data_IF_702264718693
#
_entry.id   IF_702264718693
#
_cell.length_a   1.000
_cell.length_b   1.000
_cell.length_c   1.000
_cell.angle_alpha   90.00
_cell.angle_beta   90.00
_cell.angle_gamma   90.00
#
_symmetry.space_group_name_H-M   'P 1'
#
loop_
_entity.id
_entity.type
_entity.pdbx_description
1 polymer ?
#
# COMPACT_ATOMS: atom_id res chain seq x y z
N UNK A 1 -10.50 18.03 -9.96
CA UNK A 1 -10.37 16.49 -8.98
C UNK A 1 -8.94 16.14 -8.93
N UNK A 2 -8.48 15.76 -8.29
CA UNK A 2 -6.98 15.35 -8.05
C UNK A 2 -6.09 15.71 -9.07
N UNK A 3 -6.36 17.48 -9.96
CA UNK A 3 -5.54 18.08 -10.74
C UNK A 3 -5.60 17.35 -12.35
N UNK A 4 -6.51 15.98 -12.56
CA UNK A 4 -6.58 15.74 -13.76
C UNK A 4 -7.43 16.69 -14.86
N UNK A 5 -7.05 16.31 -15.79
CA UNK A 5 -8.07 17.01 -17.17
C UNK A 5 -9.62 16.30 -17.19
N UNK A 6 -10.59 17.51 -17.10
CA UNK A 6 -11.68 17.22 -17.37
C UNK A 6 -11.70 16.03 -18.66
N UNK A 7 -11.32 15.94 -19.74
CA UNK A 7 -11.31 15.64 -20.95
C UNK A 7 -10.71 14.31 -20.81
N UNK A 8 -11.39 13.13 -21.31
CA UNK A 8 -11.38 11.85 -21.24
C UNK A 8 -9.98 10.89 -21.06
N UNK A 9 -10.63 10.11 -20.42
CA UNK A 9 -9.38 8.59 -19.95
C UNK A 9 -7.72 9.28 -19.21
N UNK A 10 -7.98 9.79 -19.22
CA UNK A 10 -6.22 10.35 -18.44
C UNK A 10 -6.20 10.77 -17.03
N UNK A 11 -6.58 9.54 -16.33
CA UNK A 11 -6.80 9.13 -14.78
C UNK A 11 -5.84 8.41 -14.41
N UNK A 12 -4.90 7.98 -15.34
CA UNK A 12 -3.35 6.85 -15.27
C UNK A 12 -2.38 7.43 -15.15
N UNK A 13 -1.95 7.76 -13.76
CA UNK A 13 -0.32 7.86 -13.74
C UNK A 13 0.03 6.52 -14.36
N UNK A 14 1.29 6.39 -15.20
CA UNK A 14 1.53 4.82 -15.40
C UNK A 14 1.91 4.53 -13.95
N UNK A 15 1.07 3.81 -13.09
CA UNK A 15 1.89 3.27 -11.94
C UNK A 15 2.86 2.36 -12.48
N UNK A 16 4.17 2.07 -11.56
CA UNK A 16 5.80 1.25 -12.08
C UNK A 16 4.72 -0.16 -12.42
N UNK A 17 5.10 -0.84 -13.54
CA UNK A 17 4.17 -1.77 -14.04
C UNK A 17 4.38 -3.07 -13.02
N UNK A 18 5.51 -2.68 -12.13
CA UNK A 18 5.75 -4.18 -10.97
C UNK A 18 4.72 -3.84 -9.95
N UNK A 19 4.11 -4.79 -9.32
CA UNK A 19 3.66 -5.31 -7.69
C UNK A 19 4.43 -5.49 -7.48
N UNK A 20 4.42 -4.80 -6.14
CA UNK A 20 5.58 -5.21 -4.49
C UNK A 20 5.67 -6.49 -4.17
N UNK A 21 6.21 -7.26 -3.79
CA UNK A 21 5.73 -9.02 -2.54
C UNK A 21 4.95 -8.70 -2.13
N UNK A 22 3.90 -9.47 -1.70
CA UNK A 22 2.92 -9.01 -0.38
C UNK A 22 3.63 -9.27 0.82
N UNK A 23 4.91 -10.26 0.85
CA UNK A 23 5.24 -10.64 2.33
C UNK A 23 5.84 -9.42 2.28
N UNK A 24 6.44 -8.54 1.86
CA UNK A 24 7.24 -6.69 1.84
C UNK A 24 6.09 -5.74 2.15
N UNK A 25 4.71 -6.19 1.42
CA UNK A 25 3.72 -5.27 1.64
C UNK A 25 3.11 -5.09 3.49
N UNK A 26 2.80 -6.82 3.58
CA UNK A 26 2.64 -6.66 5.21
C UNK A 26 3.70 -6.31 6.20
N UNK A 27 4.74 -5.86 5.94
CA UNK A 27 5.55 -5.52 7.13
C UNK A 27 5.22 -3.85 7.35
N UNK A 28 4.68 -3.50 6.18
CA UNK A 28 3.56 -1.77 6.63
C UNK A 28 2.43 -1.73 7.52
N UNK A 29 2.31 -1.09 8.21
CA UNK A 29 1.36 -1.28 9.39
C UNK A 29 0.26 -2.99 9.34
N UNK A 30 1.36 -3.77 10.38
CA UNK A 30 1.57 -4.88 10.30
C UNK A 30 0.01 -5.43 10.94
N UNK A 31 -0.35 -4.97 11.91
CA UNK A 31 -1.81 -4.93 12.45
C UNK A 31 -3.08 -5.12 11.77
N UNK A 32 -3.11 -3.84 10.71
CA UNK A 32 -4.20 -4.36 9.78
C UNK A 32 -4.10 -5.80 9.22
N UNK A 33 -2.98 -6.54 8.85
CA UNK A 33 -3.90 -7.61 8.51
C UNK A 33 -4.67 -8.41 9.26
N UNK A 34 -4.13 -8.69 11.08
CA UNK A 34 -5.35 -8.87 11.94
C UNK A 34 -6.74 -8.79 11.81
N UNK A 35 -6.81 -7.02 11.64
CA UNK A 35 -7.97 -6.20 11.77
C UNK A 35 -8.88 -6.77 10.67
N UNK A 36 -7.98 -6.90 9.18
CA UNK A 36 -9.13 -7.46 8.30
C UNK A 36 -9.40 -8.95 8.63
N UNK A 37 -8.61 -10.29 9.08
CA UNK A 37 -8.82 -11.05 9.01
C UNK A 37 -9.64 -11.36 10.26
N UNK A 38 -10.07 -10.22 10.99
CA UNK A 38 -11.01 -10.33 12.91
C UNK A 38 -12.50 -9.71 11.84
N UNK A 39 -12.32 -8.57 11.30
CA UNK A 39 -13.74 -8.45 10.33
C UNK A 39 -14.19 -9.39 9.17
N UNK A 40 -13.64 -9.76 8.34
CA UNK A 40 -14.05 -11.25 7.52
C UNK A 40 -14.44 -12.32 8.72
N UNK A 41 -14.17 -12.07 9.57
CA UNK A 41 -14.18 -13.26 10.29
C UNK A 41 -15.43 -13.07 11.16
N UNK A 42 -16.21 -11.62 11.97
CA UNK A 42 -17.31 -11.47 12.33
C UNK A 42 -18.29 -11.12 11.26
N UNK A 43 -17.92 -10.90 9.92
CA UNK A 43 -19.03 -10.39 9.17
C UNK A 43 -20.00 -12.00 9.24
N UNK A 44 -18.84 -13.37 9.18
CA UNK A 44 -19.45 -14.70 9.08
C UNK A 44 -19.98 -15.02 10.61
N UNK A 45 -20.07 -13.86 11.59
CA UNK A 45 -20.19 -14.65 12.97
C UNK A 45 -21.43 -14.04 13.85
N UNK A 46 -22.69 -14.38 13.92
CA UNK A 46 -24.19 -13.73 14.09
C UNK A 46 -23.90 -13.07 16.07
N UNK A 47 -23.17 -13.37 16.51
CA UNK A 47 -23.10 -13.12 17.81
C UNK A 47 -22.10 -12.31 18.56
N UNK A 48 -21.11 -11.29 18.01
CA UNK A 48 -20.40 -10.83 18.01
C UNK A 48 -20.83 -8.85 18.92
N UNK A 49 -20.73 -8.51 19.93
CA UNK A 49 -21.45 -7.65 20.23
C UNK A 49 -21.19 -6.13 19.62
N UNK A 50 -20.05 -6.48 18.89
CA UNK A 50 -19.21 -4.93 18.33
C UNK A 50 -19.46 -5.45 16.90
N UNK A 51 -20.51 -4.93 16.05
CA UNK A 51 -20.75 -4.49 14.87
C UNK A 51 -19.85 -3.86 13.98
N UNK A 52 -19.21 -4.11 13.05
CA UNK A 52 -18.09 -3.57 12.09
C UNK A 52 -18.89 -2.17 12.09
N UNK A 53 -18.42 -1.09 11.80
CA UNK A 53 -18.92 -0.33 11.19
C UNK A 53 -18.70 0.01 9.80
N UNK A 54 -19.09 -0.01 9.08
CA UNK A 54 -18.97 0.45 7.48
C UNK A 54 -17.42 1.84 7.14
N UNK A 55 -17.78 2.38 8.02
CA UNK A 55 -16.30 2.80 8.29
C UNK A 55 -14.82 2.67 9.26
N UNK A 56 -15.08 1.47 9.35
CA UNK A 56 -13.71 0.51 10.06
C UNK A 56 -13.28 -0.79 8.88
N UNK A 57 -14.34 -0.84 8.18
CA UNK A 57 -14.38 -1.49 6.95
C UNK A 57 -13.38 -0.91 5.91
N UNK A 58 -13.96 0.32 5.22
CA UNK A 58 -13.83 1.07 4.55
C UNK A 58 -12.21 1.15 4.96
N UNK A 59 -11.61 1.67 6.31
CA UNK A 59 -10.85 2.12 6.87
C UNK A 59 -9.52 1.01 6.68
N UNK A 60 -9.85 -0.21 6.49
CA UNK A 60 -8.70 -1.08 7.05
C UNK A 60 -8.21 -1.28 5.50
N UNK A 61 -9.18 -1.69 4.51
CA UNK A 61 -9.59 -1.93 3.18
C UNK A 61 -8.58 -0.53 2.74
N UNK A 62 -8.39 0.45 2.66
CA UNK A 62 -7.94 1.62 2.43
C UNK A 62 -6.38 1.57 2.91
N UNK A 63 -6.11 0.86 3.86
CA UNK A 63 -4.55 0.75 4.31
C UNK A 63 -4.47 -0.37 3.65
N UNK A 64 -5.21 -1.61 3.43
CA UNK A 64 -4.33 -3.04 2.85
C UNK A 64 -4.34 -2.17 0.99
N UNK A 65 -4.57 -1.24 0.45
CA UNK A 65 -4.17 -1.07 -0.65
C UNK A 65 -3.24 0.05 -0.37
N UNK A 66 -3.17 1.07 0.57
CA UNK A 66 -1.92 1.94 0.60
C UNK A 66 -0.80 0.81 0.57
N UNK A 67 -0.45 0.19 1.48
CA UNK A 67 0.61 -0.71 1.35
C UNK A 67 1.20 -0.75 0.70
N UNK A 68 0.37 -1.44 -1.14
CA UNK A 68 0.82 -1.59 -1.90
C UNK A 68 1.43 -0.40 -2.66
N UNK A 69 0.73 0.52 -2.78
CA UNK A 69 0.63 1.99 -3.69
C UNK A 69 1.55 2.42 -2.84
N UNK A 70 2.38 2.84 -1.65
CA UNK A 70 3.07 3.53 -0.85
C UNK A 70 4.23 2.24 -1.32
N UNK A 71 4.55 1.05 -1.21
CA UNK A 71 6.18 0.56 -1.37
C UNK A 71 6.30 0.71 -2.83
N UNK A 72 5.50 0.75 -4.07
CA UNK A 72 5.40 0.74 -5.49
C UNK A 72 6.28 2.08 -5.69
N UNK A 73 5.41 3.49 -5.27
CA UNK A 73 5.88 4.61 -5.65
C UNK A 73 7.09 5.28 -4.86
N UNK A 74 7.11 4.56 -3.93
CA UNK A 74 8.53 4.78 -3.08
C UNK A 74 9.78 4.22 -3.55
N UNK A 75 9.80 4.20 -4.53
CA UNK A 75 11.13 3.67 -5.63
C UNK A 75 11.18 5.77 -6.40
N UNK A 76 10.42 5.94 -6.85
CA UNK A 76 10.47 7.41 -7.74
C UNK A 76 10.47 8.04 -6.60
N UNK A 77 9.20 8.08 -5.48
CA UNK A 77 9.24 9.36 -4.72
C UNK A 77 10.89 9.42 -4.06
N UNK A 78 11.72 8.22 -3.47
CA UNK A 78 12.71 8.55 -3.10
C UNK A 78 13.97 8.91 -4.20
N UNK A 79 13.56 9.26 -5.24
CA UNK A 79 14.46 9.67 -6.57
C UNK A 79 14.64 11.08 -6.38
N UNK A 80 12.41 11.37 -6.55
CA UNK A 80 12.30 12.50 -6.06
C UNK A 80 12.53 13.39 -5.16
N UNK A 81 12.65 12.83 -4.27
CA UNK A 81 12.77 13.33 -2.62
C UNK A 81 13.78 12.30 -1.79
N UNK A 82 14.79 12.37 -2.12
CA UNK A 82 16.19 11.90 -1.19
C UNK A 82 16.17 11.94 -0.11
N UNK A 83 15.84 13.44 0.33
CA UNK A 83 15.97 13.80 1.94
C UNK A 83 14.70 13.71 3.24
N UNK A 84 13.65 13.23 2.55
CA UNK A 84 12.49 12.71 3.37
C UNK A 84 12.30 11.67 4.13
N UNK A 85 12.51 11.93 5.80
CA UNK A 85 12.93 11.11 7.26
C UNK A 85 12.48 9.56 6.90
N UNK A 86 10.82 9.19 6.27
CA UNK A 86 10.41 8.63 5.79
C UNK A 86 10.99 7.53 5.37
N UNK A 87 12.39 7.72 4.60
CA UNK A 87 13.45 6.67 3.76
C UNK A 87 14.31 5.76 4.81
N UNK A 88 14.14 6.64 6.24
CA UNK A 88 15.44 6.04 7.28
C UNK A 88 14.39 4.86 8.01
N UNK A 89 12.86 4.58 7.56
CA UNK A 89 12.49 3.06 8.69
C UNK A 89 13.27 1.68 7.41
N UNK A 90 13.40 1.11 8.51
CA UNK A 90 13.98 -0.21 7.84
C UNK A 90 13.58 -1.08 6.78
N UNK A 91 12.43 -0.46 6.67
CA UNK A 91 11.56 -1.35 5.47
C UNK A 91 12.36 -1.00 4.00
N UNK A 92 12.79 0.19 3.75
CA UNK A 92 13.42 0.55 2.72
C UNK A 92 15.05 -0.02 3.21
N UNK A 93 15.75 -0.36 4.06
CA UNK A 93 16.64 -1.26 3.95
C UNK A 93 16.29 -2.96 3.58
N UNK A 94 15.66 -3.67 3.31
CA UNK A 94 15.17 -4.61 3.73
C UNK A 94 15.07 -5.39 2.07
N UNK A 95 16.19 -6.53 2.32
CA UNK A 95 16.91 -6.98 1.25
C UNK A 95 15.54 -7.24 0.04
N UNK A 96 14.03 -7.58 0.22
CA UNK A 96 13.15 -7.98 -0.12
C UNK A 96 13.02 -6.47 -1.12
N UNK A 97 12.89 -5.34 -0.61
CA UNK A 97 12.93 -3.76 -1.10
C UNK A 97 13.76 -4.03 -2.02
N UNK A 98 14.84 -4.00 -1.56
CA UNK A 98 16.44 -3.79 -2.42
C UNK A 98 16.07 -4.74 -2.99
N UNK A 99 16.06 -5.77 -3.61
CA UNK A 99 15.63 -6.47 -4.72
C UNK A 99 14.23 -6.00 -5.42
N UNK A 100 13.55 -5.91 -4.84
CA UNK A 100 12.02 -5.26 -5.45
C UNK A 100 12.31 -3.63 -6.05
N UNK A 101 13.52 -2.87 -5.84
CA UNK A 101 13.79 -1.53 -5.90
C UNK A 101 14.33 -1.97 -7.17
N UNK A 102 15.75 -2.96 -7.28
CA UNK A 102 16.40 -3.01 -8.29
C UNK A 102 15.83 -3.38 -9.81
N UNK A 103 14.81 -4.21 -9.69
CA UNK A 103 14.18 -4.66 -10.63
C UNK A 103 13.18 -3.70 -11.45
N UNK A 104 12.82 -2.32 -10.38
CA UNK A 104 11.80 -1.27 -11.27
C UNK A 104 12.95 -0.59 -12.16
N UNK A 105 14.29 -0.27 -11.88
CA UNK A 105 15.00 0.82 -12.42
C UNK A 105 15.72 -0.24 -13.87
N UNK A 106 15.41 -1.43 -13.89
CA UNK A 106 15.65 -1.93 -15.49
C UNK A 106 14.81 -1.75 -16.61
N UNK A 107 14.06 -1.08 -16.57
CA UNK A 107 13.27 -0.42 -17.51
C UNK A 107 13.14 0.91 -17.91
N UNK A 108 14.39 1.77 -17.64
CA UNK A 108 14.56 3.15 -18.43
C UNK A 108 15.51 3.02 -19.28
#
# INVERSE_FOLDING_TARGET
>A
MAGFPTYDRYFSLARAARNPPTSLCKKLFPVIGEWYDRLAAKELSPGDPIQPTVAENAFVQVIMMFRKIFIQDSVLMMELHPCYPIWQHSIFSDPVYLSFKSKVHIIA
#
